data_IF_258565047545
#
_entry.id   IF_258565047545
#
_cell.length_a   1.000
_cell.length_b   1.000
_cell.length_c   1.000
_cell.angle_alpha   90.00
_cell.angle_beta   90.00
_cell.angle_gamma   90.00
#
_symmetry.space_group_name_H-M   'P 1'
#
loop_
_entity.id
_entity.type
_entity.pdbx_description
1 polymer ?
#
# COMPACT_ATOMS: atom_id res chain seq x y z
N UNK A 1 28.02 16.76 9.44
CA UNK A 1 28.18 15.47 9.01
C UNK A 1 27.40 14.61 9.47
N UNK A 2 26.64 13.53 8.95
CA UNK A 2 27.65 12.20 7.97
C UNK A 2 25.93 11.12 7.69
N UNK A 3 26.18 11.65 6.72
CA UNK A 3 25.90 10.17 5.29
C UNK A 3 24.18 9.74 5.26
N UNK A 4 23.67 10.64 4.55
CA UNK A 4 22.46 9.91 4.35
C UNK A 4 22.56 7.94 3.54
N UNK A 5 21.83 6.87 4.25
CA UNK A 5 22.06 5.82 3.45
C UNK A 5 21.19 5.08 3.72
N UNK A 6 20.26 4.15 3.54
CA UNK A 6 20.11 2.98 3.30
C UNK A 6 18.76 2.73 2.78
N UNK A 7 19.31 2.57 1.02
CA UNK A 7 17.64 2.13 0.41
C UNK A 7 17.50 0.50 0.45
N UNK A 8 16.37 0.23 1.06
CA UNK A 8 16.08 -1.02 1.14
C UNK A 8 15.57 -1.76 -0.38
N UNK A 9 17.01 -2.13 -1.15
CA UNK A 9 16.15 -2.92 -2.63
C UNK A 9 15.53 -4.21 -2.25
N UNK A 10 14.41 -4.06 -2.61
CA UNK A 10 14.06 -5.88 -3.00
C UNK A 10 14.07 -6.49 -3.72
N UNK A 11 15.67 -7.36 -4.18
CA UNK A 11 15.44 -8.27 -5.09
C UNK A 11 14.74 -9.52 -5.14
N UNK A 12 13.80 -9.31 -5.83
CA UNK A 12 12.70 -10.81 -6.08
C UNK A 12 13.27 -11.29 -7.06
N UNK A 13 14.57 -12.25 -7.43
CA UNK A 13 14.88 -13.42 -8.45
C UNK A 13 13.54 -13.85 -8.71
N UNK A 14 12.87 -13.93 -10.01
CA UNK A 14 12.09 -14.66 -10.49
C UNK A 14 12.75 -15.83 -11.33
N UNK A 15 13.11 -17.02 -10.79
CA UNK A 15 13.21 -17.84 -10.94
C UNK A 15 11.79 -18.64 -12.05
N UNK A 16 12.17 -18.60 -13.20
CA UNK A 16 11.47 -19.15 -14.14
C UNK A 16 12.03 -21.01 -14.10
N UNK A 17 11.11 -21.75 -13.64
CA UNK A 17 10.98 -23.15 -13.22
C UNK A 17 10.27 -23.79 -14.63
N UNK A 18 10.22 -24.25 -15.78
CA UNK A 18 8.89 -24.98 -17.01
C UNK A 18 8.20 -26.03 -16.18
N UNK A 19 7.46 -25.70 -17.47
CA UNK A 19 5.90 -26.60 -16.79
C UNK A 19 6.03 -27.54 -17.50
N UNK A 20 5.11 -28.91 -16.76
CA UNK A 20 5.17 -30.22 -17.25
C UNK A 20 3.48 -30.54 -16.52
N UNK A 21 3.26 -30.53 -17.71
CA UNK A 21 1.25 -31.22 -17.69
C UNK A 21 1.55 -32.49 -16.98
N UNK A 22 0.83 -33.10 -16.43
CA UNK A 22 0.19 -34.34 -16.11
C UNK A 22 -0.77 -34.32 -15.00
N UNK A 23 -1.55 -35.17 -15.75
CA UNK A 23 -3.05 -35.97 -14.82
C UNK A 23 -2.35 -36.63 -14.00
N UNK A 24 -2.36 -36.65 -12.94
CA UNK A 24 -2.49 -38.26 -11.63
C UNK A 24 -2.87 -38.20 -10.38
N UNK A 25 -4.18 -38.63 -9.78
CA UNK A 25 -4.64 -39.09 -8.80
C UNK A 25 -4.04 -38.81 -7.23
N UNK A 26 -5.02 -38.63 -6.68
CA UNK A 26 -5.12 -38.59 -5.07
C UNK A 26 -4.25 -39.29 -4.14
N UNK A 27 -3.41 -38.83 -3.13
CA UNK A 27 -2.82 -38.74 -1.69
C UNK A 27 -4.12 -38.28 -0.93
N UNK A 28 -4.45 -38.49 -0.04
CA UNK A 28 -5.16 -37.90 1.65
C UNK A 28 -4.22 -37.77 2.18
N UNK A 29 -4.03 -36.34 2.50
CA UNK A 29 -3.09 -36.15 3.63
C UNK A 29 -4.21 -35.02 4.18
N UNK A 30 -4.90 -35.37 5.78
CA UNK A 30 -5.57 -34.55 6.16
C UNK A 30 -4.86 -33.41 7.06
N UNK A 31 -4.74 -32.39 6.30
CA UNK A 31 -4.54 -31.37 7.08
C UNK A 31 -5.33 -30.31 6.17
N UNK A 32 -6.16 -29.75 6.86
CA UNK A 32 -7.53 -29.26 6.33
C UNK A 32 -7.25 -27.89 6.93
N UNK A 33 -5.76 -27.01 6.92
CA UNK A 33 -5.93 -26.03 6.63
C UNK A 33 -6.22 -24.79 4.81
N UNK A 34 -7.43 -24.70 5.25
CA UNK A 34 -8.42 -24.20 4.14
C UNK A 34 -7.40 -22.85 3.76
N UNK A 35 -6.05 -22.97 3.78
CA UNK A 35 -5.32 -21.95 2.88
C UNK A 35 -6.50 -21.21 1.63
N UNK A 36 -6.64 -20.60 1.76
CA UNK A 36 -7.65 -19.63 0.94
C UNK A 36 -6.84 -19.42 -0.24
N UNK A 37 -7.16 -19.66 -1.94
CA UNK A 37 -6.27 -19.76 -2.55
C UNK A 37 -6.09 -17.75 -2.57
N UNK A 38 -4.39 -17.13 -2.48
CA UNK A 38 -4.85 -15.89 -2.08
C UNK A 38 -5.25 -15.38 -3.81
N UNK A 39 -6.34 -14.27 -2.83
CA UNK A 39 -6.77 -14.13 -4.31
C UNK A 39 -6.20 -12.77 -4.60
N UNK A 40 -5.65 -13.09 -6.17
CA UNK A 40 -5.44 -12.27 -6.99
C UNK A 40 -6.02 -10.85 -7.00
N UNK A 41 -5.07 -10.13 -6.57
CA UNK A 41 -5.11 -8.49 -6.66
C UNK A 41 -6.25 -8.06 -7.60
N UNK A 42 -7.19 -7.55 -7.35
CA UNK A 42 -8.82 -7.19 -8.08
C UNK A 42 -8.09 -5.81 -8.75
N UNK A 43 -8.10 -5.61 -10.13
CA UNK A 43 -7.60 -4.32 -10.54
C UNK A 43 -8.59 -3.55 -10.17
N UNK A 44 -7.86 -1.83 -9.61
CA UNK A 44 -9.11 -1.16 -9.41
C UNK A 44 -10.16 -0.29 -10.42
N UNK A 45 -10.87 -0.22 -10.15
CA UNK A 45 -12.18 0.57 -11.42
C UNK A 45 -11.35 2.13 -11.55
N UNK A 46 -11.70 2.87 -10.69
CA UNK A 46 -10.78 4.33 -10.63
C UNK A 46 -9.06 4.00 -10.30
N UNK A 47 -8.35 4.62 -11.55
CA UNK A 47 -7.04 4.33 -11.77
C UNK A 47 -6.53 5.77 -11.07
N UNK A 48 -5.10 5.17 -10.67
CA UNK A 48 -4.24 6.23 -9.86
C UNK A 48 -4.87 7.91 -10.36
N UNK A 49 -4.65 8.17 -11.60
CA UNK A 49 -4.56 9.34 -12.30
C UNK A 49 -5.67 10.42 -12.09
N UNK A 50 -7.24 9.49 -12.03
CA UNK A 50 -8.42 9.82 -11.32
C UNK A 50 -8.36 10.08 -9.81
N UNK A 51 -7.48 8.87 -8.96
CA UNK A 51 -7.58 9.04 -7.82
C UNK A 51 -6.97 10.47 -7.22
N UNK A 52 -5.68 10.80 -8.12
CA UNK A 52 -5.09 11.70 -7.78
C UNK A 52 -5.46 13.29 -8.16
N UNK A 53 -6.57 13.74 -8.90
CA UNK A 53 -7.17 14.44 -9.06
C UNK A 53 -8.65 14.66 -8.12
N UNK A 54 -8.84 13.99 -7.62
CA UNK A 54 -9.48 13.88 -6.62
C UNK A 54 -8.95 14.46 -5.48
N UNK A 55 -8.12 13.91 -4.88
CA UNK A 55 -7.12 14.13 -3.73
C UNK A 55 -6.39 15.54 -3.81
N UNK A 56 -5.71 16.49 -4.96
CA UNK A 56 -5.58 17.47 -5.06
C UNK A 56 -6.58 18.49 -5.15
N UNK A 57 -7.75 18.39 -5.42
CA UNK A 57 -8.55 18.91 -4.97
C UNK A 57 -9.08 18.93 -3.54
N UNK A 58 -8.28 18.20 -2.81
CA UNK A 58 -8.35 18.88 -1.22
C UNK A 58 -7.83 19.21 -0.66
N UNK A 59 -6.32 20.12 -1.33
CA UNK A 59 -5.58 20.37 -0.96
C UNK A 59 -5.03 22.15 -1.98
N UNK A 60 -5.85 22.70 -1.40
CA UNK A 60 -5.67 24.22 -2.12
C UNK A 60 -4.20 24.25 -3.04
N UNK A 61 -4.04 24.56 -3.87
CA UNK A 61 -2.44 25.14 -4.96
C UNK A 61 -1.76 23.76 -4.40
N UNK A 62 -1.54 22.80 -3.40
CA UNK A 62 -0.95 21.27 -3.29
C UNK A 62 -0.91 20.59 -4.87
N UNK A 63 0.39 20.06 -4.08
CA UNK A 63 0.65 18.55 -5.58
C UNK A 63 0.74 17.30 -4.85
N UNK A 64 0.14 16.09 -5.59
CA UNK A 64 0.77 14.28 -5.40
C UNK A 64 2.87 14.45 -5.24
N UNK A 65 2.32 14.24 -4.06
CA UNK A 65 3.84 13.37 -3.95
C UNK A 65 4.16 11.83 -3.83
N UNK A 66 3.13 11.06 -3.29
CA UNK A 66 2.98 9.40 -3.60
C UNK A 66 1.97 9.37 -3.80
N UNK A 67 1.78 7.93 -4.13
CA UNK A 67 0.27 7.47 -4.19
C UNK A 67 0.32 5.50 -4.44
N UNK A 68 -0.41 5.57 -3.52
CA UNK A 68 -0.26 3.77 -3.19
C UNK A 68 -1.67 3.20 -3.23
N UNK A 69 -1.94 2.04 -3.74
CA UNK A 69 -3.35 1.19 -3.66
C UNK A 69 -2.83 0.65 -2.67
N UNK A 70 -3.84 0.70 -1.63
CA UNK A 70 -3.72 -0.23 0.16
C UNK A 70 -5.31 -1.23 -0.24
N UNK A 71 -5.46 -2.07 -1.01
CA UNK A 71 -6.77 -3.02 -0.77
C UNK A 71 -7.75 -2.10 -2.09
N UNK A 72 -8.64 -1.50 -1.46
CA UNK A 72 -9.54 -1.03 -2.85
C UNK A 72 -9.49 0.35 -2.32
N UNK A 73 -8.60 1.10 -1.73
CA UNK A 73 -8.39 2.46 -1.24
C UNK A 73 -7.17 2.88 -1.92
N UNK A 74 -7.46 3.87 -2.59
CA UNK A 74 -5.88 4.43 -3.10
C UNK A 74 -5.72 5.87 -2.16
N UNK A 75 -4.29 5.78 -1.47
CA UNK A 75 -3.99 6.48 -0.44
C UNK A 75 -3.23 7.20 -1.27
N UNK A 76 -3.55 9.00 -1.14
CA UNK A 76 -2.86 9.76 -1.76
C UNK A 76 -1.69 10.78 -1.08
N UNK A 77 -0.69 11.28 -1.24
CA UNK A 77 -0.16 12.45 -0.36
C UNK A 77 0.17 13.61 -0.88
N UNK A 78 -0.50 14.71 -0.22
CA UNK A 78 -0.37 15.66 -1.20
C UNK A 78 0.19 16.70 -0.27
N UNK A 79 1.32 17.86 -0.44
CA UNK A 79 1.61 18.25 -0.15
C UNK A 79 1.45 19.95 -0.11
N UNK A 80 0.90 20.44 0.72
CA UNK A 80 0.97 21.72 0.27
C UNK A 80 1.32 22.91 -0.02
N UNK A 81 1.44 23.92 0.11
CA UNK A 81 2.09 25.21 0.03
C UNK A 81 3.16 25.44 0.93
N UNK A 82 2.28 25.38 2.04
CA UNK A 82 3.27 25.18 3.74
C UNK A 82 4.29 24.08 3.89
N UNK A 83 4.33 23.45 3.24
CA UNK A 83 5.24 22.26 3.15
C UNK A 83 4.77 21.00 3.97
N UNK A 84 3.55 20.99 4.63
CA UNK A 84 2.68 19.79 5.06
C UNK A 84 2.74 19.20 3.77
N UNK A 85 2.76 17.81 4.52
CA UNK A 85 1.87 16.60 3.62
C UNK A 85 0.21 16.11 4.19
N UNK A 86 -0.12 16.06 3.41
CA UNK A 86 -1.53 15.05 3.68
C UNK A 86 -1.80 13.90 3.33
N UNK A 87 -2.08 13.49 4.16
CA UNK A 87 -2.93 11.55 3.18
C UNK A 87 -4.54 11.94 2.57
N UNK A 88 -4.64 11.97 1.94
CA UNK A 88 -6.16 11.71 1.25
C UNK A 88 -6.32 10.54 0.43
N UNK A 89 -7.73 9.70 1.25
CA UNK A 89 -8.37 8.09 1.06
C UNK A 89 -9.08 8.50 -0.22
N UNK A 90 -8.81 7.54 -0.72
CA UNK A 90 -9.70 7.94 -2.33
C UNK A 90 -10.42 5.97 -2.46
N UNK A 91 -11.69 5.72 -2.74
CA UNK A 91 -12.41 4.62 -3.26
C UNK A 91 -12.17 4.24 -4.56
N UNK A 92 -11.30 3.34 -4.31
CA UNK A 92 -10.99 2.87 -5.60
C UNK A 92 -11.74 2.23 -6.84
N UNK A 93 -13.45 2.05 -6.20
CA UNK A 93 -14.56 1.52 -7.01
C UNK A 93 -15.24 2.57 -7.86
N UNK A 94 -15.75 3.93 -7.28
CA UNK A 94 -15.97 4.91 -6.82
C UNK A 94 -15.70 6.25 -7.18
N UNK A 95 -13.94 6.17 -6.57
CA UNK A 95 -13.38 7.66 -6.97
C UNK A 95 -13.73 9.22 -5.84
N UNK A 96 -14.77 8.20 -4.67
CA UNK A 96 -15.04 9.17 -3.98
C UNK A 96 -14.35 9.47 -2.47
N UNK A 97 -13.66 10.42 -2.03
CA UNK A 97 -13.00 10.78 -0.86
C UNK A 97 -13.32 9.67 0.47
N UNK A 98 -12.60 9.36 0.97
CA UNK A 98 -13.50 8.10 2.12
C UNK A 98 -13.21 8.78 3.72
N UNK A 99 -11.77 9.19 3.64
CA UNK A 99 -10.88 10.23 4.81
C UNK A 99 -10.56 11.28 4.48
N UNK A 100 -11.21 12.10 5.25
CA UNK A 100 -10.78 14.00 5.15
C UNK A 100 -9.10 13.81 5.63
N UNK A 101 -8.37 14.95 4.51
CA UNK A 101 -6.94 14.77 4.79
C UNK A 101 -6.83 14.94 6.35
N UNK A 102 -5.68 13.87 6.51
CA UNK A 102 -5.33 13.99 8.08
C UNK A 102 -3.57 14.41 7.69
N UNK A 103 -3.26 15.18 8.51
CA UNK A 103 -1.98 15.61 8.67
C UNK A 103 -0.84 13.81 8.78
N UNK A 104 0.28 13.70 8.32
CA UNK A 104 1.00 12.38 8.89
C UNK A 104 0.92 12.42 10.18
N UNK A 105 0.10 11.96 11.01
CA UNK A 105 0.77 11.46 12.27
C UNK A 105 1.56 10.86 13.00
N UNK A 106 2.87 11.41 13.45
CA UNK A 106 4.13 10.81 13.63
C UNK A 106 3.55 9.74 14.43
N UNK A 107 3.56 8.39 14.21
CA UNK A 107 3.53 6.97 14.63
C UNK A 107 4.29 7.39 15.96
N UNK A 108 4.23 7.82 17.14
CA UNK A 108 4.87 7.77 18.09
C UNK A 108 4.81 6.26 18.59
N UNK A 109 5.50 5.40 18.31
CA UNK A 109 5.63 3.88 18.79
C UNK A 109 6.18 3.86 20.15
N UNK A 110 5.59 3.75 20.98
CA UNK A 110 5.88 3.60 22.66
C UNK A 110 6.70 2.22 22.76
N UNK A 111 8.44 2.89 22.92
CA UNK A 111 9.44 2.03 23.40
C UNK A 111 9.20 2.56 24.94
N UNK A 112 9.01 2.28 25.89
CA UNK A 112 9.06 2.14 27.17
C UNK A 112 10.25 0.97 27.37
N UNK A 113 11.29 1.36 27.03
CA UNK A 113 11.83 0.15 27.75
C UNK A 113 12.37 0.47 29.30
N UNK A 114 11.63 -0.19 29.80
CA UNK A 114 11.46 -0.12 31.58
C UNK A 114 13.40 -0.64 31.48
N UNK A 115 13.43 0.54 32.44
CA UNK A 115 14.94 0.56 33.41
C UNK A 115 14.81 -1.08 34.20
N UNK A 116 15.33 -1.68 33.44
CA UNK A 116 15.91 -2.97 34.68
C UNK A 116 17.07 -2.50 35.19
N UNK A 117 16.80 -2.25 36.72
CA UNK A 117 18.02 -1.99 37.66
C UNK A 117 18.95 -3.00 37.97
#
# INVERSE_FOLDING_TARGET
>A
MRRKTAIATGVLAAALAAGVAGVGIASADSDNGTETPDKAPARPTVLVDAAQRTAVGQVAGGWVVSSDLEGTTWEIEVAGTDGTVKEVYVDAAKGTVVQAPADEADDADDANDADDD
#
